data_IF_138482227226
#
_entry.id   IF_138482227226
#
_cell.length_a   1.000
_cell.length_b   1.000
_cell.length_c   1.000
_cell.angle_alpha   90.00
_cell.angle_beta   90.00
_cell.angle_gamma   90.00
#
_symmetry.space_group_name_H-M   'P 1'
#
loop_
_entity.id
_entity.type
_entity.pdbx_description
1 polymer ?
#
# COMPACT_ATOMS: atom_id res chain seq x y z
N UNK A 1 7.48 -21.15 4.85
CA UNK A 1 8.54 -21.94 5.87
C UNK A 1 9.17 -22.74 4.81
N UNK A 2 10.37 -22.09 4.31
CA UNK A 2 10.62 -23.84 3.06
C UNK A 2 12.33 -24.22 4.01
N UNK A 3 12.18 -25.56 3.50
CA UNK A 3 13.58 -26.28 4.40
C UNK A 3 14.68 -26.18 2.88
N UNK A 4 15.71 -25.67 3.02
CA UNK A 4 16.75 -26.02 2.37
C UNK A 4 18.49 -26.49 2.88
N UNK A 5 18.91 -27.38 2.39
CA UNK A 5 19.89 -28.11 2.77
C UNK A 5 20.73 -27.52 1.97
N UNK A 6 22.27 -26.95 2.80
CA UNK A 6 23.37 -26.19 2.78
C UNK A 6 24.21 -27.08 3.30
N UNK A 7 25.58 -27.59 2.89
CA UNK A 7 27.23 -27.56 3.30
C UNK A 7 27.68 -27.10 4.67
N UNK A 8 28.48 -27.59 5.10
CA UNK A 8 28.50 -27.15 6.20
C UNK A 8 29.71 -25.52 6.50
N UNK A 9 30.56 -25.37 4.89
CA UNK A 9 31.27 -24.48 4.54
C UNK A 9 30.12 -23.18 4.80
N UNK A 10 29.35 -23.33 3.71
CA UNK A 10 28.11 -22.48 3.30
C UNK A 10 27.41 -21.96 4.66
N UNK A 11 26.96 -22.78 5.63
CA UNK A 11 26.78 -22.86 6.75
C UNK A 11 27.86 -21.79 7.51
N UNK A 12 28.92 -22.38 8.16
CA UNK A 12 29.73 -21.12 8.67
C UNK A 12 30.02 -20.01 7.97
N UNK A 13 29.81 -19.69 6.50
CA UNK A 13 30.15 -18.46 5.59
C UNK A 13 28.98 -17.55 6.11
N UNK A 14 27.76 -17.91 6.48
CA UNK A 14 26.27 -17.45 6.15
C UNK A 14 26.20 -17.02 7.85
N UNK A 15 26.97 -17.80 8.61
CA UNK A 15 27.13 -17.12 10.13
C UNK A 15 28.05 -16.01 10.22
N UNK A 16 29.06 -15.97 9.65
CA UNK A 16 30.25 -15.20 9.44
C UNK A 16 29.67 -13.87 9.43
N UNK A 17 28.66 -14.04 8.23
CA UNK A 17 28.12 -12.62 7.68
C UNK A 17 26.73 -12.09 8.27
N UNK A 18 26.65 -12.38 9.45
CA UNK A 18 25.99 -11.69 10.77
C UNK A 18 26.31 -11.24 11.48
N UNK A 19 26.53 -9.82 11.58
CA UNK A 19 26.95 -8.52 11.90
C UNK A 19 26.41 -8.72 13.44
N UNK A 20 24.98 -8.98 13.43
CA UNK A 20 24.50 -9.12 14.89
C UNK A 20 23.60 -10.13 15.39
N UNK A 21 23.18 -10.54 16.36
CA UNK A 21 22.34 -11.65 16.76
C UNK A 21 21.10 -11.34 16.00
N UNK A 22 20.18 -10.39 15.88
CA UNK A 22 19.22 -10.15 15.25
C UNK A 22 18.94 -10.05 13.64
N UNK A 23 20.27 -10.38 13.25
CA UNK A 23 20.21 -10.64 11.53
C UNK A 23 19.96 -11.97 11.86
N UNK A 24 18.84 -12.69 10.60
CA UNK A 24 18.64 -14.26 10.13
C UNK A 24 19.41 -14.49 9.49
N UNK A 25 19.45 -16.00 9.19
CA UNK A 25 20.56 -16.60 7.86
C UNK A 25 19.68 -16.23 6.32
N UNK A 26 18.32 -16.20 6.61
CA UNK A 26 17.32 -15.19 5.82
C UNK A 26 17.96 -14.26 5.23
N UNK A 27 18.44 -13.25 6.02
CA UNK A 27 18.35 -11.84 6.07
C UNK A 27 19.49 -11.77 5.33
N UNK A 28 20.45 -12.52 5.64
CA UNK A 28 22.08 -12.57 5.07
C UNK A 28 22.07 -12.91 3.44
N UNK A 29 21.03 -14.00 3.12
CA UNK A 29 20.74 -14.64 2.03
C UNK A 29 20.03 -13.36 0.75
N UNK A 30 19.24 -12.53 1.54
CA UNK A 30 18.82 -11.87 0.89
C UNK A 30 19.60 -10.72 0.44
N UNK A 31 20.58 -9.52 1.20
CA UNK A 31 21.71 -9.27 0.86
C UNK A 31 22.90 -9.90 -0.22
N UNK A 32 22.84 -11.02 -0.02
CA UNK A 32 23.92 -11.78 -1.03
C UNK A 32 22.79 -11.66 -2.67
N UNK A 33 21.85 -11.94 -2.40
CA UNK A 33 21.20 -11.84 -3.56
C UNK A 33 20.41 -10.61 -3.95
N UNK A 34 20.48 -9.48 -3.44
CA UNK A 34 20.79 -8.15 -3.72
C UNK A 34 18.95 -8.08 -3.83
N UNK A 35 18.20 -8.97 -2.66
CA UNK A 35 16.76 -8.73 -2.86
C UNK A 35 16.36 -7.64 -1.71
N UNK A 36 15.02 -7.25 -1.76
CA UNK A 36 14.97 -5.96 -0.82
C UNK A 36 14.66 -6.57 0.62
N UNK A 37 15.39 -5.94 1.73
CA UNK A 37 15.72 -6.43 2.85
C UNK A 37 13.51 -6.16 3.45
N UNK A 38 13.22 -7.01 4.18
CA UNK A 38 12.23 -7.49 4.89
C UNK A 38 11.93 -5.90 5.95
N UNK A 39 13.05 -5.66 6.07
CA UNK A 39 12.60 -4.57 7.18
C UNK A 39 12.43 -3.21 6.54
N UNK A 40 12.82 -2.85 5.10
CA UNK A 40 12.39 -2.05 4.26
C UNK A 40 11.18 -1.45 4.11
N UNK A 41 10.05 -2.82 3.86
CA UNK A 41 9.16 -2.97 3.77
C UNK A 41 8.01 -2.72 4.82
N UNK A 42 8.55 -3.10 6.38
CA UNK A 42 7.96 -2.68 7.08
C UNK A 42 7.93 -1.40 7.69
N UNK A 43 9.49 -0.87 7.34
CA UNK A 43 8.95 0.82 7.45
C UNK A 43 8.42 1.25 6.54
N UNK A 44 8.34 1.67 5.19
CA UNK A 44 7.47 1.76 4.45
C UNK A 44 5.79 1.76 4.72
N UNK A 45 5.29 0.55 5.26
CA UNK A 45 4.34 0.09 6.02
C UNK A 45 3.59 1.02 7.27
N UNK A 46 4.69 1.02 8.05
CA UNK A 46 4.57 1.84 9.24
C UNK A 46 4.37 3.34 9.05
N UNK A 47 5.45 3.89 7.64
CA UNK A 47 5.20 5.32 7.40
C UNK A 47 3.66 5.58 6.51
N UNK A 48 2.84 4.43 5.94
CA UNK A 48 1.87 4.69 5.59
C UNK A 48 0.88 4.36 6.53
N UNK A 49 1.11 3.49 7.30
CA UNK A 49 -0.30 3.60 8.68
C UNK A 49 -0.24 4.56 9.47
N UNK A 50 0.82 5.46 9.44
CA UNK A 50 0.66 6.92 10.32
C UNK A 50 -0.42 7.84 9.69
N UNK A 51 -1.16 7.35 8.05
CA UNK A 51 -1.36 8.96 7.53
C UNK A 51 -2.31 7.79 7.06
N UNK A 52 -2.90 6.25 7.16
CA UNK A 52 -4.07 5.81 6.31
C UNK A 52 -5.06 6.94 6.81
N UNK A 53 -5.95 6.66 5.62
CA UNK A 53 -7.26 7.13 5.53
C UNK A 53 -8.10 6.03 5.99
N UNK A 54 -8.86 5.80 6.76
CA UNK A 54 -9.97 4.81 7.32
C UNK A 54 -11.28 5.21 7.11
N UNK A 55 -11.74 4.77 6.48
CA UNK A 55 -13.45 4.68 5.75
C UNK A 55 -14.43 3.70 6.08
N UNK A 56 -15.16 3.70 6.77
CA UNK A 56 -15.92 2.54 7.23
C UNK A 56 -15.48 1.59 6.87
N UNK A 57 -14.53 0.77 7.77
CA UNK A 57 -13.62 -0.12 8.22
C UNK A 57 -12.57 -0.37 7.39
N UNK A 58 -12.99 0.18 5.86
CA UNK A 58 -11.61 -0.25 5.14
C UNK A 58 -10.74 1.13 5.47
N UNK A 59 -9.21 0.13 5.15
CA UNK A 59 -7.86 1.18 5.53
C UNK A 59 -7.35 1.55 4.18
N UNK A 60 -7.42 2.81 3.29
CA UNK A 60 -6.68 3.17 2.36
C UNK A 60 -5.02 3.38 3.27
N UNK A 61 -4.07 3.01 2.68
CA UNK A 61 -2.20 3.64 3.14
C UNK A 61 -2.26 4.79 1.99
N UNK A 62 -1.69 5.71 2.59
CA UNK A 62 -0.78 6.68 2.15
C UNK A 62 -0.73 6.21 0.73
N UNK A 63 -0.69 7.18 0.08
CA UNK A 63 -0.38 7.17 -1.81
C UNK A 63 -1.59 6.16 -2.60
N UNK A 64 -1.93 5.69 -1.91
CA UNK A 64 -3.85 5.29 -2.73
C UNK A 64 -3.75 5.95 -3.80
N UNK A 65 -3.87 5.39 -4.95
CA UNK A 65 -4.61 6.42 -5.95
C UNK A 65 -5.62 6.14 -6.34
N UNK A 66 -7.03 6.67 -6.33
CA UNK A 66 -8.21 6.64 -6.94
C UNK A 66 -8.39 7.24 -7.85
N UNK A 67 -9.13 6.61 -9.08
CA UNK A 67 -9.94 7.06 -10.14
C UNK A 67 -11.27 7.03 -10.39
N UNK A 68 -11.66 8.06 -11.27
CA UNK A 68 -13.20 7.23 -12.02
C UNK A 68 -13.76 8.45 -13.16
N UNK A 69 -14.36 7.81 -13.79
CA UNK A 69 -14.64 8.24 -15.36
C UNK A 69 -16.31 8.91 -15.32
N UNK A 70 -15.98 10.10 -15.65
CA UNK A 70 -17.67 10.60 -15.95
C UNK A 70 -17.47 11.21 -16.12
N UNK A 71 -18.55 10.93 -17.70
CA UNK A 71 -19.18 12.73 -18.33
C UNK A 71 -17.79 12.84 -19.58
N UNK A 72 -17.40 11.76 -19.92
CA UNK A 72 -15.95 11.69 -20.57
C UNK A 72 -14.49 11.93 -20.28
N UNK A 73 -14.54 12.63 -18.92
CA UNK A 73 -13.53 13.12 -17.93
C UNK A 73 -13.26 12.04 -17.07
N UNK A 74 -11.37 11.88 -16.85
CA UNK A 74 -10.65 10.99 -15.99
C UNK A 74 -10.57 12.17 -14.39
N UNK A 75 -11.28 11.18 -13.44
CA UNK A 75 -10.96 12.52 -12.48
C UNK A 75 -9.93 11.30 -11.47
N UNK A 76 -8.94 11.86 -11.08
CA UNK A 76 -8.05 11.24 -9.74
C UNK A 76 -7.56 12.12 -8.76
N UNK A 77 -7.48 11.24 -7.55
CA UNK A 77 -7.44 11.48 -6.58
C UNK A 77 -6.33 10.87 -5.94
N UNK A 78 -6.03 11.43 -4.57
CA UNK A 78 -4.48 10.56 -4.04
C UNK A 78 -4.60 10.45 -2.38
N UNK A 79 -4.30 9.76 -1.52
CA UNK A 79 -4.67 9.37 -0.17
C UNK A 79 -3.45 10.09 0.04
N UNK A 80 -3.46 11.62 0.81
CA UNK A 80 -1.95 11.93 1.58
C UNK A 80 -2.32 12.57 3.34
N UNK A 81 -1.81 12.83 4.25
CA UNK A 81 -2.11 13.19 4.96
C UNK A 81 -3.51 12.41 5.60
N UNK A 82 -3.87 11.41 5.75
CA UNK A 82 -5.06 10.88 5.97
C UNK A 82 -6.34 11.18 5.27
N UNK A 83 -5.75 12.26 4.32
CA UNK A 83 -7.48 12.52 3.58
C UNK A 83 -7.02 12.14 2.09
N UNK A 84 -8.06 12.46 1.09
CA UNK A 84 -8.21 11.92 -0.40
C UNK A 84 -8.36 13.27 -0.65
N UNK A 85 -6.87 13.62 -1.85
CA UNK A 85 -6.90 14.77 -2.14
C UNK A 85 -7.25 14.45 -3.71
N UNK A 86 -8.30 15.72 -4.19
CA UNK A 86 -8.69 15.83 -5.36
C UNK A 86 -9.20 16.80 -5.65
N UNK A 87 -8.23 17.21 -6.75
CA UNK A 87 -8.22 19.10 -7.30
C UNK A 87 -7.74 19.71 -6.53
N UNK A 88 -6.70 19.37 -5.66
CA UNK A 88 -5.99 20.32 -4.32
C UNK A 88 -7.36 20.31 -3.52
N UNK A 89 -8.33 19.46 -3.10
CA UNK A 89 -9.34 19.74 -1.87
C UNK A 89 -9.03 18.51 -1.57
N UNK A 90 -9.43 18.55 -0.16
CA UNK A 90 -9.07 17.92 1.07
C UNK A 90 -10.57 17.07 1.76
N UNK A 91 -10.97 15.59 1.13
CA UNK A 91 -11.83 14.83 1.80
C UNK A 91 -11.62 13.42 2.83
N UNK A 92 -13.06 13.40 3.74
CA UNK A 92 -12.52 12.74 4.57
C UNK A 92 -13.26 11.24 4.34
N UNK A 93 -13.75 11.42 3.03
CA UNK A 93 -14.70 10.38 2.44
C UNK A 93 -14.68 9.69 1.07
N UNK A 94 -15.33 8.74 0.17
CA UNK A 94 -14.93 8.95 -1.04
C UNK A 94 -16.53 9.53 -1.28
N UNK A 95 -17.52 9.26 -0.46
CA UNK A 95 -18.66 10.05 -0.96
C UNK A 95 -18.60 11.40 -1.35
N UNK A 96 -18.16 12.39 -0.37
CA UNK A 96 -17.99 14.33 -0.61
C UNK A 96 -16.76 13.94 -1.59
N UNK A 97 -16.27 13.70 -1.96
CA UNK A 97 -15.36 13.50 -3.14
C UNK A 97 -15.92 13.21 -4.48
N UNK A 98 -16.87 12.28 -4.14
CA UNK A 98 -17.30 11.94 -5.77
C UNK A 98 -18.89 13.19 -5.89
N UNK A 99 -19.33 13.69 -4.64
CA UNK A 99 -20.01 14.94 -5.03
C UNK A 99 -19.61 15.97 -5.50
N UNK A 100 -18.28 16.41 -5.04
CA UNK A 100 -17.49 17.28 -5.61
C UNK A 100 -17.33 17.27 -7.67
N UNK A 101 -17.49 16.15 -7.57
CA UNK A 101 -17.27 15.71 -8.91
C UNK A 101 -18.86 16.11 -9.77
N UNK A 102 -19.44 15.35 -9.35
CA UNK A 102 -21.30 15.38 -10.09
C UNK A 102 -22.13 15.81 -9.54
N UNK A 103 -21.65 16.64 -8.79
CA UNK A 103 -22.31 18.00 -8.17
C UNK A 103 -23.82 17.46 -7.61
N UNK A 104 -23.95 16.42 -7.01
CA UNK A 104 -24.61 15.65 -6.96
C UNK A 104 -25.26 14.23 -5.67
N UNK A 105 -25.72 14.00 -4.94
CA UNK A 105 -25.48 12.75 -3.93
C UNK A 105 -25.17 11.47 -4.78
N UNK A 106 -24.24 11.16 -4.82
CA UNK A 106 -23.69 9.70 -5.44
C UNK A 106 -22.96 8.71 -4.39
N UNK A 107 -23.37 7.27 -4.55
CA UNK A 107 -22.40 6.32 -3.76
C UNK A 107 -20.90 6.37 -4.22
N UNK A 108 -20.39 7.22 -3.47
CA UNK A 108 -18.61 6.94 -3.92
C UNK A 108 -17.88 5.84 -3.77
N UNK A 109 -18.56 4.74 -3.09
CA UNK A 109 -18.01 2.97 -3.25
C UNK A 109 -18.26 2.52 -4.39
N UNK A 110 -19.23 3.19 -5.73
CA UNK A 110 -19.36 2.72 -6.48
C UNK A 110 -18.50 3.27 -7.97
N UNK A 111 -18.59 4.73 -7.22
CA UNK A 111 -17.77 5.99 -8.45
C UNK A 111 -17.25 5.76 -8.46
N UNK A 112 -15.68 5.21 -7.76
CA UNK A 112 -14.70 5.22 -7.34
C UNK A 112 -13.70 3.86 -7.83
N UNK A 113 -12.81 3.76 -8.12
CA UNK A 113 -11.66 2.69 -8.25
C UNK A 113 -10.54 2.68 -7.49
N UNK A 114 -9.80 2.58 -6.56
CA UNK A 114 -8.31 2.59 -5.89
C UNK A 114 -7.59 1.54 -6.50
N UNK A 115 -6.22 2.19 -6.61
CA UNK A 115 -5.41 1.08 -6.59
C UNK A 115 -4.46 1.47 -5.24
N UNK A 116 -3.91 0.31 -3.93
CA UNK A 116 -3.20 0.50 -3.36
C UNK A 116 -2.15 0.67 -3.46
N UNK A 117 -1.41 0.68 -2.88
CA UNK A 117 0.34 0.56 -3.10
C UNK A 117 0.94 -0.05 -3.07
N UNK A 118 0.55 -1.25 -2.59
CA UNK A 118 0.89 -2.87 -2.46
C UNK A 118 0.51 -3.12 -3.52
N UNK A 119 -0.56 -2.69 -4.41
CA UNK A 119 -1.33 -3.52 -5.35
C UNK A 119 -1.06 -3.07 -6.89
N UNK A 120 -1.07 -3.97 -7.88
CA UNK A 120 -0.66 -3.04 -9.20
C UNK A 120 -2.04 -2.83 -9.61
N UNK A 121 -3.36 -3.85 -9.61
CA UNK A 121 -4.58 -3.51 -10.25
C UNK A 121 -5.47 -2.63 -9.68
N UNK A 122 -6.08 -1.74 -10.31
CA UNK A 122 -7.42 -1.01 -9.99
C UNK A 122 -8.51 -2.22 -9.34
N UNK A 123 -8.95 -1.72 -8.08
CA UNK A 123 -10.32 -2.35 -7.20
C UNK A 123 -11.66 -1.25 -7.53
N UNK A 124 -12.40 -1.93 -7.61
CA UNK A 124 -14.06 -0.81 -7.14
C UNK A 124 -13.45 -0.57 -5.69
N UNK A 125 -13.81 0.41 -5.07
CA UNK A 125 -14.05 0.20 -3.49
C UNK A 125 -15.27 -0.66 -2.95
N UNK A 126 -16.23 -0.86 -4.16
CA UNK A 126 -17.28 -1.80 -3.31
C UNK A 126 -16.75 -3.06 -3.22
N UNK A 127 -15.91 -3.59 -3.69
CA UNK A 127 -15.29 -4.81 -3.48
C UNK A 127 -13.93 -5.12 -2.52
N UNK A 128 -14.25 -3.96 -2.00
CA UNK A 128 -13.53 -3.73 0.14
C UNK A 128 -14.43 -3.72 0.72
N UNK A 129 -15.44 -3.69 0.29
CA UNK A 129 -16.65 -3.73 1.78
C UNK A 129 -17.35 -5.16 1.26
N UNK A 130 -17.22 -6.06 2.21
CA UNK A 130 -18.03 -7.20 2.15
C UNK A 130 -19.29 -6.86 3.01
#
# INVERSE_FOLDING_TARGET
MNTIEIDFDVYKKLTSLRETENVTYNDVIRRLLDLPQKRQEIRKNIASLKTSLICKGVEFPEGTEFKSHYKGRHYRAVVEDGFIILNGKKYKSPSPAAVSITNNSVNGWIFWECKLPNNQRWITLKSLRN
#
